data_IF_992751151757
#
_entry.id   IF_992751151757
#
_cell.length_a   1.000
_cell.length_b   1.000
_cell.length_c   1.000
_cell.angle_alpha   90.00
_cell.angle_beta   90.00
_cell.angle_gamma   90.00
#
_symmetry.space_group_name_H-M   'P 1'
#
loop_
_entity.id
_entity.type
_entity.pdbx_description
1 polymer ?
#
# COMPACT_ATOMS: atom_id res chain seq x y z
N UNK A 1 -17.38 -8.57 -2.82
CA UNK A 1 -17.98 -7.69 -2.81
C UNK A 1 -16.79 -6.19 -2.88
N UNK A 2 -17.64 -5.10 -3.25
CA UNK A 2 -16.90 -3.77 -3.29
C UNK A 2 -17.33 -3.09 -2.50
N UNK A 3 -16.32 -2.16 -1.43
CA UNK A 3 -16.81 -0.82 -0.70
C UNK A 3 -17.96 -0.18 -1.43
N UNK A 4 -17.86 0.53 -2.73
CA UNK A 4 -19.39 1.10 -3.67
C UNK A 4 -20.27 -0.19 -3.01
N UNK A 5 -20.04 -1.21 -3.64
CA UNK A 5 -21.87 -2.13 -3.64
C UNK A 5 -22.17 -1.67 -1.74
N UNK A 6 -21.21 -2.32 -1.19
CA UNK A 6 -21.89 -1.94 0.36
C UNK A 6 -22.72 -0.73 0.69
N UNK A 7 -21.31 0.69 -0.23
CA UNK A 7 -22.33 1.91 0.29
C UNK A 7 -24.17 1.71 -0.04
N UNK A 8 -23.83 1.13 -1.46
CA UNK A 8 -25.24 1.28 -1.93
C UNK A 8 -26.14 0.23 -1.20
N UNK A 9 -25.68 -0.95 -0.71
CA UNK A 9 -26.47 -1.81 0.08
C UNK A 9 -26.77 -1.70 1.40
N UNK A 10 -26.12 -0.39 1.91
CA UNK A 10 -26.65 0.21 3.24
C UNK A 10 -27.23 1.95 3.08
N UNK A 11 -27.47 1.78 1.61
CA UNK A 11 -28.17 3.08 1.66
C UNK A 11 -27.22 4.59 2.10
N UNK A 12 -25.77 4.42 2.00
CA UNK A 12 -25.17 5.43 2.94
C UNK A 12 -24.61 5.88 1.35
N UNK A 13 -24.04 7.35 1.32
CA UNK A 13 -24.09 7.75 0.59
C UNK A 13 -22.76 8.40 1.06
N UNK A 14 -21.51 9.03 0.04
CA UNK A 14 -20.28 9.24 0.49
C UNK A 14 -20.27 10.53 1.34
N UNK A 15 -20.72 11.25 0.89
CA UNK A 15 -20.92 12.47 2.18
C UNK A 15 -20.92 12.42 3.59
N UNK A 16 -22.12 11.23 3.72
CA UNK A 16 -22.67 10.69 5.03
C UNK A 16 -21.25 9.67 5.80
N UNK A 17 -20.54 8.77 4.45
CA UNK A 17 -19.70 8.36 4.82
C UNK A 17 -18.37 9.21 5.33
N UNK A 18 -18.16 10.23 4.90
CA UNK A 18 -17.18 10.96 4.93
C UNK A 18 -17.01 11.74 6.65
N UNK A 19 -18.52 12.12 7.02
CA UNK A 19 -19.23 12.90 7.77
C UNK A 19 -19.35 11.81 9.39
N UNK A 20 -19.59 10.83 9.27
CA UNK A 20 -19.15 9.40 10.21
C UNK A 20 -17.59 9.74 10.48
N UNK A 21 -16.39 9.49 9.47
CA UNK A 21 -15.46 9.55 9.99
C UNK A 21 -14.60 10.77 9.98
N UNK A 22 -15.18 11.28 10.17
CA UNK A 22 -14.69 12.76 10.26
C UNK A 22 -13.69 13.36 9.44
N UNK A 23 -13.72 13.20 7.93
CA UNK A 23 -12.95 13.05 7.09
C UNK A 23 -13.55 13.84 5.74
N UNK A 24 -12.73 14.12 4.86
CA UNK A 24 -13.83 15.22 3.41
C UNK A 24 -14.26 14.06 2.39
N UNK A 25 -14.94 14.52 1.89
CA UNK A 25 -15.94 13.24 0.94
C UNK A 25 -14.61 13.32 -0.24
N UNK A 26 -14.31 14.21 -0.57
CA UNK A 26 -12.68 13.94 -1.46
C UNK A 26 -11.74 13.06 -1.43
N UNK A 27 -11.43 12.63 0.06
CA UNK A 27 -10.61 12.19 0.68
C UNK A 27 -11.52 10.38 0.56
N UNK A 28 -12.90 10.52 0.64
CA UNK A 28 -13.30 9.23 0.19
C UNK A 28 -13.32 8.86 -0.97
N UNK A 29 -13.67 9.34 -1.99
CA UNK A 29 -13.44 9.36 -3.08
C UNK A 29 -12.52 8.80 -3.62
N UNK A 30 -11.30 9.67 -3.29
CA UNK A 30 -9.99 9.07 -3.39
C UNK A 30 -9.47 7.64 -2.99
N UNK A 31 -10.03 7.30 -2.15
CA UNK A 31 -9.58 6.18 -1.30
C UNK A 31 -10.48 4.80 -2.05
N UNK A 32 -12.19 5.62 -2.75
CA UNK A 32 -12.67 4.48 -3.55
C UNK A 32 -12.09 4.17 -4.69
N UNK A 33 -11.60 5.19 -5.49
CA UNK A 33 -10.76 5.41 -6.84
C UNK A 33 -9.49 5.02 -6.57
N UNK A 34 -8.91 4.45 -5.92
CA UNK A 34 -7.57 3.66 -6.05
C UNK A 34 -6.55 4.85 -5.78
N UNK A 35 -7.24 5.87 -5.98
CA UNK A 35 -6.16 7.04 -6.32
C UNK A 35 -5.26 7.84 -5.31
N UNK A 36 -5.42 6.94 -3.79
CA UNK A 36 -4.73 7.39 -2.76
C UNK A 36 -4.10 5.89 -2.17
N UNK A 37 -2.84 5.48 -1.77
CA UNK A 37 -2.51 4.72 -0.40
C UNK A 37 -3.40 4.27 0.49
N UNK A 38 -4.17 3.06 0.24
CA UNK A 38 -5.14 2.65 1.13
C UNK A 38 -4.32 2.11 2.24
N UNK A 39 -4.34 2.74 3.70
CA UNK A 39 -3.53 2.31 4.60
C UNK A 39 -4.78 1.47 5.57
N UNK A 40 -3.89 0.55 6.22
CA UNK A 40 -4.17 -0.29 7.36
C UNK A 40 -5.35 0.22 8.19
N UNK A 41 -5.00 1.82 8.64
CA UNK A 41 -5.88 2.73 9.33
C UNK A 41 -7.15 3.04 8.55
N UNK A 42 -7.27 3.49 7.35
CA UNK A 42 -8.00 3.68 6.05
C UNK A 42 -9.37 2.75 6.10
N UNK A 43 -8.43 1.82 6.14
CA UNK A 43 -9.60 0.20 5.84
C UNK A 43 -10.46 -0.13 7.30
N UNK A 44 -9.27 0.31 8.36
CA UNK A 44 -10.49 0.18 9.93
C UNK A 44 -11.39 1.05 10.23
N UNK A 45 -11.14 2.44 9.32
CA UNK A 45 -11.67 3.85 9.54
C UNK A 45 -13.03 3.41 8.31
N UNK A 46 -13.21 2.95 7.46
CA UNK A 46 -14.29 2.24 6.53
C UNK A 46 -14.99 1.44 7.47
N UNK A 47 -14.47 0.12 7.96
CA UNK A 47 -14.55 -0.69 8.25
C UNK A 47 -15.85 -0.02 9.26
N UNK A 48 -15.44 0.34 10.16
CA UNK A 48 -16.15 1.58 11.52
C UNK A 48 -17.54 2.22 11.19
N UNK A 49 -16.93 3.07 10.31
CA UNK A 49 -17.81 4.00 9.35
C UNK A 49 -19.39 3.07 9.08
N UNK A 50 -18.83 1.71 8.00
CA UNK A 50 -19.95 1.38 7.43
C UNK A 50 -20.74 -0.48 8.41
N UNK A 51 -20.33 -0.01 9.75
CA UNK A 51 -20.80 -1.20 10.48
C UNK A 51 -20.42 -2.51 9.92
N UNK A 52 -19.10 -2.89 9.27
CA UNK A 52 -18.66 -3.80 9.02
C UNK A 52 -17.26 -4.44 9.02
N UNK A 53 -16.98 -5.38 8.66
CA UNK A 53 -15.85 -5.92 9.37
C UNK A 53 -14.37 -6.10 8.10
N UNK A 54 -13.74 -5.69 8.57
CA UNK A 54 -12.21 -5.70 7.42
C UNK A 54 -11.24 -7.52 7.49
N UNK A 55 -11.22 -8.31 6.94
CA UNK A 55 -10.35 -9.39 7.28
C UNK A 55 -9.59 -9.56 5.94
N UNK A 56 -7.98 -8.97 6.58
CA UNK A 56 -6.86 -9.02 5.76
C UNK A 56 -6.04 -9.93 6.58
N UNK A 57 -5.64 -11.34 5.18
CA UNK A 57 -5.14 -12.57 5.14
C UNK A 57 -3.64 -12.32 4.12
N UNK A 58 -2.17 -12.28 4.74
CA UNK A 58 -1.02 -12.68 3.50
C UNK A 58 -0.69 -14.07 3.92
N UNK A 59 -0.35 -14.51 2.44
CA UNK A 59 -0.27 -15.89 2.36
C UNK A 59 0.95 -16.07 2.36
N UNK A 60 2.29 -17.29 2.13
CA UNK A 60 2.86 -17.19 1.42
C UNK A 60 2.80 -16.91 -0.12
N UNK A 61 3.82 -16.26 -0.58
CA UNK A 61 4.00 -15.98 -2.60
C UNK A 61 4.45 -17.32 -2.83
N UNK A 62 4.07 -18.55 -3.01
CA UNK A 62 4.41 -19.56 -3.95
C UNK A 62 5.31 -19.22 -5.11
N UNK A 63 6.57 -19.48 -5.01
CA UNK A 63 8.02 -18.77 -5.76
C UNK A 63 7.95 -20.55 -6.57
N UNK A 64 7.28 -20.25 -8.36
CA UNK A 64 7.56 -21.92 -8.89
C UNK A 64 9.26 -21.53 -9.37
N UNK A 65 9.26 -23.31 -8.73
CA UNK A 65 10.72 -23.22 -9.26
C UNK A 65 10.53 -23.63 -10.71
N UNK A 66 10.69 -22.65 -11.64
CA UNK A 66 10.97 -23.24 -13.09
C UNK A 66 10.91 -21.98 -14.25
N UNK A 67 11.44 -20.88 -14.29
CA UNK A 67 11.65 -20.29 -15.73
C UNK A 67 12.92 -20.57 -15.67
N UNK A 68 13.37 -21.59 -16.64
CA UNK A 68 14.28 -22.21 -17.88
C UNK A 68 14.74 -20.95 -18.02
N UNK A 69 16.06 -20.59 -17.35
CA UNK A 69 17.15 -19.54 -18.24
C UNK A 69 16.75 -18.78 -19.54
N UNK A 70 17.77 -17.59 -19.51
CA UNK A 70 18.08 -17.04 -20.50
C UNK A 70 19.57 -16.20 -19.84
N UNK A 71 20.06 -17.01 -19.74
CA UNK A 71 21.74 -16.42 -19.47
C UNK A 71 22.40 -15.97 -20.52
N UNK A 72 22.01 -14.99 -21.54
CA UNK A 72 22.68 -14.45 -22.42
C UNK A 72 22.55 -12.78 -22.72
N UNK A 73 23.16 -11.82 -21.75
CA UNK A 73 23.90 -10.92 -22.34
C UNK A 73 24.49 -10.25 -21.10
N UNK A 74 25.68 -10.71 -21.00
CA UNK A 74 26.51 -10.35 -20.70
C UNK A 74 27.44 -8.69 -21.29
N UNK A 75 27.13 -7.72 -20.83
CA UNK A 75 28.11 -6.70 -20.84
C UNK A 75 28.31 -5.78 -19.49
N UNK A 76 29.50 -6.50 -18.78
CA UNK A 76 30.31 -5.23 -17.87
C UNK A 76 30.66 -3.99 -18.50
N UNK A 77 30.42 -3.00 -18.01
CA UNK A 77 31.13 -2.20 -18.21
C UNK A 77 31.37 -1.62 -17.02
N UNK A 78 32.64 -1.85 -16.64
CA UNK A 78 33.30 -1.11 -15.09
C UNK A 78 33.87 0.03 -16.04
N UNK A 79 33.58 1.34 -15.90
CA UNK A 79 34.40 2.27 -15.28
C UNK A 79 34.31 2.81 -13.98
N UNK A 80 35.47 3.18 -13.46
CA UNK A 80 35.75 3.35 -12.25
C UNK A 80 35.54 5.01 -12.33
N UNK A 81 34.98 5.69 -10.84
CA UNK A 81 35.51 6.87 -9.91
C UNK A 81 35.46 5.96 -8.53
N UNK A 82 36.43 6.06 -8.10
CA UNK A 82 37.00 5.89 -6.70
C UNK A 82 36.13 7.24 -5.85
N UNK A 83 35.99 6.83 -4.53
CA UNK A 83 35.74 8.01 -3.80
C UNK A 83 35.19 7.46 -2.66
N UNK A 84 35.71 6.75 -1.71
CA UNK A 84 36.17 7.69 -0.44
C UNK A 84 34.78 7.72 0.12
N UNK A 85 34.53 6.68 1.24
CA UNK A 85 34.10 7.08 2.46
C UNK A 85 34.97 6.13 3.51
N UNK A 86 35.15 7.61 4.02
CA UNK A 86 35.85 7.27 5.63
C UNK A 86 36.08 8.44 6.64
N UNK A 87 35.32 7.80 7.64
CA UNK A 87 34.37 9.16 8.78
C UNK A 87 33.82 8.58 9.49
N UNK A 88 33.57 8.32 10.63
CA UNK A 88 34.31 8.60 11.52
C UNK A 88 33.82 7.50 13.17
N UNK A 89 34.54 6.87 13.70
CA UNK A 89 34.53 6.19 15.11
C UNK A 89 34.24 6.99 15.98
N UNK A 90 33.26 6.49 17.15
CA UNK A 90 33.12 6.90 18.07
C UNK A 90 33.95 7.31 19.08
N UNK A 91 33.70 8.44 19.57
CA UNK A 91 33.95 9.40 21.14
C UNK A 91 33.52 9.91 21.77
N UNK A 92 32.85 9.47 22.80
CA UNK A 92 32.69 10.41 24.11
C UNK A 92 33.07 10.01 25.57
N UNK A 93 34.21 10.49 26.15
CA UNK A 93 34.31 9.71 27.39
C UNK A 93 33.83 11.20 28.14
#
# INVERSE_FOLDING_TARGET
MSIEGLLAAKGVSHAQLADRLGVSEGRVLQWLAGEADLTVRSLAMLAEGLDAQVEISIRPREIEPGGSGSAGRARRRMHGRAGEWQGSVAARH
#
